data_IF_205947152969
#
_entry.id   IF_205947152969
#
_cell.length_a   1.000
_cell.length_b   1.000
_cell.length_c   1.000
_cell.angle_alpha   90.00
_cell.angle_beta   90.00
_cell.angle_gamma   90.00
#
_symmetry.space_group_name_H-M   'P 1'
#
loop_
_entity.id
_entity.type
_entity.pdbx_description
1 polymer ?
#
# COMPACT_ATOMS: atom_id res chain seq x y z
N UNK A 1 9.64 -5.15 11.91
CA UNK A 1 9.39 -3.57 11.84
C UNK A 1 10.27 -3.22 10.31
N UNK A 2 11.49 -3.88 10.03
CA UNK A 2 12.55 -3.49 8.91
C UNK A 2 11.75 -3.05 7.16
N UNK A 3 10.75 -3.89 7.62
CA UNK A 3 9.75 -3.53 5.79
C UNK A 3 8.86 -2.32 6.05
N UNK A 4 8.33 -1.99 7.30
CA UNK A 4 8.15 -0.71 7.68
C UNK A 4 9.01 0.71 7.43
N UNK A 5 10.16 0.63 8.09
CA UNK A 5 10.89 1.68 7.67
C UNK A 5 11.72 1.51 5.96
N UNK A 6 11.59 0.64 5.43
CA UNK A 6 12.48 0.55 4.09
C UNK A 6 10.79 1.50 3.04
N UNK A 7 9.78 1.30 3.63
CA UNK A 7 8.26 1.64 2.97
C UNK A 7 8.58 3.42 3.28
N UNK A 8 8.84 3.93 4.69
CA UNK A 8 9.22 5.27 4.99
C UNK A 8 10.31 6.08 4.77
N UNK A 9 11.12 5.20 4.25
CA UNK A 9 12.08 5.55 3.13
C UNK A 9 12.17 5.57 1.69
N UNK A 10 11.37 5.08 1.28
CA UNK A 10 10.98 4.66 -0.01
C UNK A 10 11.68 3.64 -0.53
N UNK A 11 12.28 2.76 -0.04
CA UNK A 11 13.69 2.10 -0.45
C UNK A 11 12.37 1.01 -0.95
N UNK A 12 13.00 0.03 -2.67
CA UNK A 12 12.54 -0.67 -3.06
C UNK A 12 11.25 -0.80 -3.11
N UNK A 13 10.54 0.05 -3.07
CA UNK A 13 9.10 0.57 -3.79
C UNK A 13 8.85 0.24 -5.00
N UNK A 14 7.93 -0.57 -5.56
CA UNK A 14 7.74 -0.84 -6.64
C UNK A 14 6.35 -0.44 -7.89
N UNK A 15 5.30 0.27 -6.29
CA UNK A 15 4.38 0.62 -6.59
C UNK A 15 3.81 1.49 -6.58
N UNK A 16 2.46 2.38 -6.79
CA UNK A 16 2.14 3.73 -5.98
C UNK A 16 0.84 3.28 -5.79
N UNK A 17 0.02 3.75 -4.62
CA UNK A 17 -1.29 3.49 -4.06
C UNK A 17 -1.59 5.22 -4.02
N UNK A 18 -2.44 5.52 -4.77
CA UNK A 18 -3.13 6.90 -5.17
C UNK A 18 -4.29 7.10 -4.26
N UNK A 19 -4.41 8.48 -2.97
CA UNK A 19 -5.42 8.37 -2.40
C UNK A 19 -5.55 9.87 -2.89
N UNK A 20 -6.70 10.28 -3.58
CA UNK A 20 -7.03 11.98 -3.65
C UNK A 20 -5.41 12.23 -4.94
N UNK A 21 -5.18 13.31 -4.08
CA UNK A 21 -3.92 13.96 -4.79
C UNK A 21 -2.35 13.57 -4.26
N UNK A 22 -2.46 12.59 -3.11
CA UNK A 22 -1.61 12.28 -2.71
C UNK A 22 -1.40 10.70 -3.36
N UNK A 23 0.38 10.61 -2.93
CA UNK A 23 0.23 8.93 -3.51
C UNK A 23 1.34 8.19 -2.66
N UNK A 24 1.24 7.18 -2.00
CA UNK A 24 2.08 6.38 -1.20
C UNK A 24 3.40 5.38 -2.21
N UNK A 25 4.40 5.40 -1.43
CA UNK A 25 4.87 4.12 -2.51
C UNK A 25 4.98 3.36 -1.54
N UNK A 26 5.38 1.99 -2.05
CA UNK A 26 4.78 0.46 -1.49
C UNK A 26 5.52 -0.24 -2.11
N UNK A 27 5.84 -1.88 -1.70
CA UNK A 27 6.29 -3.28 -2.35
C UNK A 27 4.92 -3.96 -2.41
N UNK A 28 4.70 -4.02 -3.69
CA UNK A 28 4.05 -5.12 -4.59
C UNK A 28 3.55 -6.38 -3.69
N UNK A 29 5.04 -7.12 -3.75
CA UNK A 29 4.79 -8.86 -2.65
C UNK A 29 4.23 -8.86 -1.35
N UNK A 30 4.61 -7.71 -0.51
CA UNK A 30 4.01 -7.33 0.61
C UNK A 30 2.74 -7.16 0.79
N UNK A 31 2.23 -6.30 0.25
CA UNK A 31 0.43 -5.78 -0.43
C UNK A 31 -0.05 -7.10 -0.89
N UNK A 32 0.63 -8.02 -1.98
CA UNK A 32 -0.38 -8.89 -2.59
C UNK A 32 -0.24 -10.05 -1.74
N UNK A 33 0.65 -10.45 -0.82
CA UNK A 33 0.94 -11.69 0.29
C UNK A 33 0.02 -11.23 1.63
N UNK A 34 -0.55 -10.30 1.75
CA UNK A 34 -1.20 -9.76 2.85
C UNK A 34 -2.61 -9.56 2.94
N UNK A 35 -2.84 -9.20 1.43
CA UNK A 35 -4.27 -8.95 0.91
C UNK A 35 -4.86 -9.15 -0.87
N UNK A 36 -5.40 -10.32 -0.36
CA UNK A 36 -6.34 -10.41 -1.49
C UNK A 36 -7.02 -9.34 -2.24
N UNK A 37 -7.35 -8.40 -2.46
CA UNK A 37 -7.60 -7.16 -2.84
C UNK A 37 -6.50 -6.34 -3.56
N UNK A 38 -5.40 -6.53 -3.28
CA UNK A 38 -4.00 -6.13 -3.45
C UNK A 38 -3.37 -7.15 -4.81
N UNK A 39 -3.51 -7.93 -4.09
CA UNK A 39 -3.12 -9.26 -4.97
C UNK A 39 -3.76 -9.33 -6.67
N UNK A 40 -5.01 -8.87 -6.34
CA UNK A 40 -5.97 -8.36 -7.39
C UNK A 40 -5.69 -7.03 -8.30
N UNK A 41 -5.59 -5.93 -7.63
CA UNK A 41 -5.68 -5.13 -7.99
C UNK A 41 -3.82 -5.14 -9.02
N UNK A 42 -2.64 -5.14 -8.07
CA UNK A 42 -1.41 -5.31 -8.64
C UNK A 42 -1.99 -6.31 -10.45
N UNK A 43 -2.20 -7.58 -10.19
CA UNK A 43 -2.73 -8.03 -11.09
C UNK A 43 -3.45 -7.80 -12.68
N UNK A 44 -4.10 -6.47 -12.11
CA UNK A 44 -4.81 -5.28 -13.39
C UNK A 44 -4.23 -4.75 -13.54
N UNK A 45 -3.38 -4.13 -12.55
CA UNK A 45 -2.44 -2.89 -13.14
C UNK A 45 -1.31 -3.16 -12.23
N UNK A 46 0.01 -3.76 -12.63
CA UNK A 46 0.81 -3.49 -11.76
C UNK A 46 1.71 -1.63 -11.10
N UNK A 47 1.51 -0.94 -11.88
CA UNK A 47 1.64 0.60 -11.61
C UNK A 47 1.26 1.50 -10.98
N UNK A 48 -0.22 1.08 -10.55
CA UNK A 48 -1.37 1.79 -10.27
C UNK A 48 -2.51 1.24 -9.46
N UNK A 49 -2.33 1.38 -7.94
CA UNK A 49 -3.65 0.53 -7.41
C UNK A 49 -4.95 1.07 -7.31
N UNK A 50 -6.06 1.28 -7.45
CA UNK A 50 -7.03 1.64 -7.32
C UNK A 50 -7.52 1.92 -5.50
N UNK A 51 -7.87 2.44 -4.97
CA UNK A 51 -8.78 2.34 -3.52
C UNK A 51 -10.61 1.98 -3.91
N UNK A 52 -10.68 1.46 -3.08
CA UNK A 52 -12.25 1.49 -3.01
C UNK A 52 -12.49 2.69 -2.74
N UNK A 53 -13.66 3.05 -3.27
CA UNK A 53 -14.51 4.19 -3.56
C UNK A 53 -14.57 4.82 -2.19
N UNK A 54 -14.56 4.28 -0.87
CA UNK A 54 -15.08 5.03 0.30
C UNK A 54 -13.28 5.09 1.24
N UNK A 55 -12.19 4.88 0.39
CA UNK A 55 -10.54 4.98 1.30
C UNK A 55 -10.70 6.30 0.85
N UNK A 56 -11.08 7.33 0.89
CA UNK A 56 -10.79 8.58 0.45
C UNK A 56 -9.85 9.32 1.60
N UNK A 57 -9.74 8.75 2.76
CA UNK A 57 -8.84 9.73 4.05
C UNK A 57 -7.61 9.12 3.97
N UNK A 58 -6.22 9.50 3.71
CA UNK A 58 -5.42 9.55 3.73
C UNK A 58 -4.65 8.87 5.15
N UNK A 59 -5.26 9.04 6.43
CA UNK A 59 -4.78 8.91 7.70
C UNK A 59 -5.13 7.10 8.04
N UNK A 60 -6.39 6.83 7.47
CA UNK A 60 -6.64 5.49 7.40
C UNK A 60 -6.55 4.70 6.52
N UNK A 61 -6.11 5.19 5.36
CA UNK A 61 -5.19 4.46 4.33
C UNK A 61 -4.00 4.07 5.05
N UNK A 62 -3.02 4.81 5.69
CA UNK A 62 -2.13 4.98 6.07
C UNK A 62 -1.89 3.94 7.29
N UNK A 63 -3.13 3.95 8.23
CA UNK A 63 -2.97 3.07 9.30
C UNK A 63 -3.04 1.39 8.49
N UNK A 64 -4.36 1.45 7.16
CA UNK A 64 -4.13 -0.16 6.89
C UNK A 64 -2.45 -0.66 6.41
N UNK A 65 -2.16 0.58 5.68
CA UNK A 65 -0.78 0.24 5.61
C UNK A 65 -0.09 -0.41 6.55
N UNK A 66 0.19 0.57 7.59
CA UNK A 66 1.18 0.20 8.61
C UNK A 66 0.98 -1.16 8.72
N UNK A 67 -0.14 -1.43 9.37
CA UNK A 67 -0.70 -2.91 9.76
C UNK A 67 -0.37 -4.03 8.74
N UNK A 68 -0.38 -3.76 7.65
CA UNK A 68 0.19 -4.68 6.72
C UNK A 68 1.53 -5.04 6.67
N UNK A 69 2.24 -3.92 6.94
CA UNK A 69 4.00 -4.01 7.42
C UNK A 69 4.14 -4.32 8.59
N UNK A 70 3.44 -4.23 9.78
CA UNK A 70 3.95 -4.38 11.18
C UNK A 70 3.08 -5.63 11.77
N UNK A 71 1.79 -5.80 11.20
CA UNK A 71 1.23 -6.61 12.10
C UNK A 71 0.25 -6.19 13.10
N UNK A 72 0.16 -5.02 13.35
CA UNK A 72 0.25 -3.76 14.29
C UNK A 72 -0.55 -2.27 14.15
N UNK A 73 -1.53 -2.18 14.80
CA UNK A 73 -1.51 -0.43 14.56
C UNK A 73 -0.33 0.25 15.41
#
# INVERSE_FOLDING_TARGET
MQLWQQLVREEYCDVSITIGETAIKAHRNILAAASGYFKKAIALDPNNIPLPIHMDDPTIVRQVIQYIYTGSE
#
